data_IF_803283234530
#
_entry.id   IF_803283234530
#
_cell.length_a   1.000
_cell.length_b   1.000
_cell.length_c   1.000
_cell.angle_alpha   90.00
_cell.angle_beta   90.00
_cell.angle_gamma   90.00
#
_symmetry.space_group_name_H-M   'P 1'
#
loop_
_entity.id
_entity.type
_entity.pdbx_description
1 polymer ?
#
# COMPACT_ATOMS: atom_id res chain seq x y z
N UNK A 1 -0.51 22.89 0.27
CA UNK A 1 0.61 22.87 1.18
C UNK A 1 -0.27 21.44 2.52
N UNK A 2 0.43 20.49 2.38
CA UNK A 2 -0.16 19.39 3.29
C UNK A 2 0.37 20.15 5.03
N UNK A 3 -1.27 20.07 5.75
CA UNK A 3 -1.29 20.55 6.94
C UNK A 3 -0.84 20.06 7.93
N UNK A 4 0.39 21.58 8.56
CA UNK A 4 0.65 20.35 9.33
C UNK A 4 0.57 20.72 10.85
N UNK A 5 -0.87 21.53 11.38
CA UNK A 5 -0.98 21.43 11.99
C UNK A 5 -1.52 20.29 12.82
N UNK A 6 -2.20 19.92 11.83
CA UNK A 6 -3.20 18.71 11.81
C UNK A 6 -2.62 17.19 11.79
N UNK A 7 -1.48 17.31 11.19
CA UNK A 7 -0.13 16.58 10.94
C UNK A 7 0.41 15.91 12.48
N UNK A 8 0.73 17.12 13.35
CA UNK A 8 1.38 17.18 14.39
C UNK A 8 0.15 16.64 15.50
N UNK A 9 -1.09 17.12 15.29
CA UNK A 9 -2.33 16.73 16.00
C UNK A 9 -2.54 14.64 15.59
N UNK A 10 -2.10 14.18 14.32
CA UNK A 10 -2.38 12.94 14.37
C UNK A 10 -1.36 11.97 13.83
N UNK A 11 0.03 13.04 14.49
CA UNK A 11 1.45 11.82 14.10
C UNK A 11 1.60 10.43 14.23
N UNK A 12 1.44 10.02 15.27
CA UNK A 12 0.85 8.83 16.23
C UNK A 12 0.37 7.91 15.47
N UNK A 13 -0.94 8.69 15.20
CA UNK A 13 -2.21 7.72 14.30
C UNK A 13 -1.67 7.28 12.75
N UNK A 14 -1.32 8.86 11.96
CA UNK A 14 -0.41 8.67 11.05
C UNK A 14 0.67 7.85 10.82
N UNK A 15 1.42 7.55 11.97
CA UNK A 15 2.97 6.14 11.81
C UNK A 15 2.11 5.41 11.66
N UNK A 16 1.19 5.24 12.66
CA UNK A 16 0.73 3.25 12.82
C UNK A 16 -0.09 3.25 11.45
N UNK A 17 -0.69 3.87 10.67
CA UNK A 17 -1.48 4.21 9.48
C UNK A 17 -0.25 3.79 8.68
N UNK A 18 0.71 4.04 8.16
CA UNK A 18 1.92 4.39 7.55
C UNK A 18 2.38 3.09 7.56
N UNK A 19 3.08 2.29 9.21
CA UNK A 19 3.05 1.13 9.12
C UNK A 19 2.38 -0.44 8.99
N UNK A 20 0.84 -0.01 9.28
CA UNK A 20 0.09 -0.94 8.67
C UNK A 20 0.31 -0.96 6.96
N UNK A 21 0.30 0.19 6.38
CA UNK A 21 0.04 0.13 4.69
C UNK A 21 1.38 -0.40 4.25
N UNK A 22 2.58 -0.49 4.89
CA UNK A 22 4.16 -0.70 4.87
C UNK A 22 3.97 -2.15 4.75
N UNK A 23 3.33 -2.75 6.00
CA UNK A 23 3.33 -4.29 6.42
C UNK A 23 2.43 -4.70 5.62
N UNK A 24 1.41 -4.10 4.68
CA UNK A 24 0.53 -4.85 3.41
C UNK A 24 1.02 -4.72 2.21
N UNK A 25 1.82 -3.47 2.21
CA UNK A 25 2.40 -3.38 0.74
C UNK A 25 3.92 -4.52 0.34
N UNK A 26 4.77 -4.95 1.42
CA UNK A 26 5.49 -5.94 1.37
C UNK A 26 5.00 -7.28 1.63
N UNK A 27 3.54 -7.72 1.97
CA UNK A 27 3.15 -9.14 1.61
C UNK A 27 2.78 -8.84 0.37
N UNK A 28 1.98 -7.69 -0.09
CA UNK A 28 1.15 -8.14 -1.49
C UNK A 28 2.74 -8.12 -2.51
N UNK A 29 3.67 -7.77 -2.00
CA UNK A 29 4.55 -7.62 -3.02
C UNK A 29 5.18 -8.96 -2.97
N UNK A 30 5.65 -9.82 -2.39
CA UNK A 30 6.02 -10.86 -1.61
C UNK A 30 5.00 -12.14 -1.95
N UNK A 31 3.81 -11.79 -2.40
CA UNK A 31 2.81 -12.89 -3.04
C UNK A 31 2.94 -12.57 -4.86
N UNK A 32 3.54 -11.42 -5.16
CA UNK A 32 3.50 -11.01 -6.33
C UNK A 32 4.72 -11.60 -7.26
N UNK A 33 6.02 -11.49 -6.11
CA UNK A 33 7.12 -12.34 -6.59
C UNK A 33 6.91 -13.94 -6.57
N UNK A 34 6.20 -14.30 -5.84
CA UNK A 34 5.86 -15.57 -5.41
C UNK A 34 5.00 -16.71 -6.74
N UNK A 35 4.06 -15.14 -6.84
CA UNK A 35 3.51 -15.91 -8.26
C UNK A 35 4.43 -15.34 -9.77
N UNK A 36 5.08 -14.81 -9.80
CA UNK A 36 6.39 -15.10 -11.27
C UNK A 36 7.06 -16.14 -10.60
N UNK A 37 7.20 -16.70 -9.96
CA UNK A 37 8.46 -17.58 -9.58
C UNK A 37 7.53 -19.21 -9.95
N UNK A 38 5.76 -19.09 -9.21
CA UNK A 38 5.43 -20.16 -10.22
C UNK A 38 5.38 -20.08 -11.63
N UNK A 39 5.02 -18.68 -11.92
CA UNK A 39 5.23 -18.68 -13.60
C UNK A 39 5.68 -19.26 -14.31
N UNK A 40 7.51 -19.34 -13.62
CA UNK A 40 8.38 -19.44 -14.34
C UNK A 40 8.91 -20.73 -14.29
N UNK A 41 8.57 -21.34 -13.19
CA UNK A 41 8.67 -22.80 -13.01
C UNK A 41 7.59 -23.53 -14.35
N UNK A 42 6.00 -22.66 -14.33
CA UNK A 42 5.03 -23.82 -15.32
C UNK A 42 5.98 -23.74 -16.39
N UNK A 43 6.46 -22.38 -17.23
CA UNK A 43 7.34 -22.08 -18.13
C UNK A 43 8.29 -23.07 -18.44
N UNK A 44 9.25 -23.38 -17.04
CA UNK A 44 10.31 -25.09 -17.83
C UNK A 44 9.65 -26.28 -17.79
N UNK A 45 8.45 -26.28 -17.24
CA UNK A 45 7.80 -27.70 -17.43
C UNK A 45 7.52 -27.53 -18.56
N UNK A 46 7.36 -26.33 -19.66
CA UNK A 46 6.56 -26.43 -20.82
C UNK A 46 5.21 -26.28 -20.93
N UNK A 47 4.54 -25.57 -20.26
CA UNK A 47 3.05 -25.36 -19.83
C UNK A 47 2.88 -23.87 -19.99
N UNK A 48 3.22 -23.25 -21.37
CA UNK A 48 3.24 -21.99 -21.83
C UNK A 48 2.08 -21.27 -21.55
N UNK A 49 0.74 -21.91 -21.66
CA UNK A 49 -0.79 -21.38 -21.19
C UNK A 49 -1.04 -21.04 -19.84
N UNK A 50 -0.26 -21.87 -19.03
CA UNK A 50 -0.60 -21.74 -17.72
C UNK A 50 0.99 -20.93 -16.73
N UNK A 51 1.76 -20.81 -17.18
CA UNK A 51 2.65 -19.96 -17.33
C UNK A 51 2.32 -18.19 -17.45
N UNK A 52 1.62 -18.04 -18.78
CA UNK A 52 1.18 -16.69 -19.27
C UNK A 52 -0.07 -16.22 -18.06
N UNK A 53 -0.90 -16.94 -18.19
CA UNK A 53 -1.92 -16.88 -16.64
C UNK A 53 -1.12 -16.50 -15.33
N UNK A 54 -0.60 -17.15 -15.10
CA UNK A 54 -0.28 -17.16 -13.48
C UNK A 54 0.95 -15.44 -13.45
N UNK A 55 1.42 -15.37 -14.54
CA UNK A 55 2.25 -13.99 -15.37
C UNK A 55 1.48 -13.43 -15.06
N UNK A 56 0.09 -13.03 -15.83
CA UNK A 56 -0.78 -12.20 -15.96
C UNK A 56 -1.58 -12.16 -14.92
N UNK A 57 -2.16 -12.83 -14.16
CA UNK A 57 -2.90 -12.70 -13.03
C UNK A 57 -1.47 -12.00 -11.61
N UNK A 58 -0.58 -12.29 -11.65
CA UNK A 58 0.51 -11.53 -10.77
C UNK A 58 0.69 -10.28 -10.83
N UNK A 59 0.92 -10.25 -12.26
CA UNK A 59 1.27 -8.31 -13.01
C UNK A 59 -0.09 -7.68 -12.45
N UNK A 60 -1.77 -8.28 -13.01
CA UNK A 60 -2.68 -7.48 -12.73
C UNK A 60 -2.93 -7.33 -10.93
N UNK A 61 -2.55 -8.39 -10.32
CA UNK A 61 -2.56 -8.51 -8.78
C UNK A 61 -1.64 -7.36 -8.25
N UNK A 62 -0.38 -6.96 -8.64
CA UNK A 62 0.70 -6.47 -8.47
C UNK A 62 0.03 -4.50 -8.92
N UNK A 63 -0.48 -4.28 -9.99
CA UNK A 63 -1.21 -3.33 -10.72
C UNK A 63 -2.16 -2.57 -9.75
N UNK A 64 -2.88 -3.43 -9.17
CA UNK A 64 -4.13 -2.98 -8.21
C UNK A 64 -3.63 -2.91 -6.68
N UNK A 65 -2.49 -3.25 -6.84
CA UNK A 65 -2.07 -2.96 -4.92
C UNK A 65 -2.17 -1.99 -4.76
N UNK A 66 -2.11 -0.57 -5.34
CA UNK A 66 -1.90 0.36 -4.57
C UNK A 66 -3.94 0.99 -4.15
N UNK A 67 -4.35 0.50 -5.06
CA UNK A 67 -5.33 1.12 -4.70
C UNK A 67 -6.75 0.29 -3.70
N UNK A 68 -6.01 -1.10 -3.56
CA UNK A 68 -6.42 -2.54 -2.86
C UNK A 68 -6.03 -2.11 -1.10
N UNK A 69 -4.42 -1.97 -1.24
CA UNK A 69 -3.99 -1.33 -0.07
C UNK A 69 -4.81 -0.01 0.98
N UNK A 70 -4.42 0.65 -0.01
CA UNK A 70 -5.45 1.94 0.70
C UNK A 70 -7.20 1.57 1.67
N UNK A 71 -7.57 0.57 0.01
CA UNK A 71 -8.66 0.19 1.03
C UNK A 71 -8.72 -0.86 1.82
N UNK A 72 -7.63 -1.26 2.00
CA UNK A 72 -7.43 -2.34 3.43
C UNK A 72 -7.20 -1.16 4.55
N UNK A 73 -6.59 -0.61 4.38
CA UNK A 73 -6.21 0.68 5.51
C UNK A 73 -7.36 1.32 5.86
N UNK A 74 -7.97 1.81 5.18
CA UNK A 74 -9.31 2.64 5.14
C UNK A 74 -10.44 1.29 5.83
N UNK A 75 -10.49 0.11 5.51
CA UNK A 75 -11.54 -0.82 6.27
C UNK A 75 -10.50 -1.18 7.86
N UNK A 76 -9.40 -1.51 7.74
CA UNK A 76 -8.31 -1.08 9.11
C UNK A 76 -8.85 0.15 10.15
N UNK A 77 -8.93 0.99 9.45
CA UNK A 77 -8.87 2.16 10.19
C UNK A 77 -10.72 2.52 10.51
N UNK A 78 -11.13 1.70 9.67
CA UNK A 78 -13.29 1.69 10.75
C UNK A 78 -13.29 0.66 10.95
N UNK A 79 -12.18 0.01 11.49
CA UNK A 79 -12.27 -1.08 12.96
C UNK A 79 -11.79 -0.37 13.60
N UNK A 80 -11.15 0.76 14.11
CA UNK A 80 -10.37 1.57 14.90
C UNK A 80 -10.69 2.80 15.30
N UNK A 81 -11.89 3.45 16.08
CA UNK A 81 -12.31 4.92 15.85
C UNK A 81 -11.51 5.55 16.53
N UNK A 82 -10.34 5.29 16.76
CA UNK A 82 -8.78 6.08 16.84
C UNK A 82 -7.95 6.45 16.19
N UNK A 83 -8.38 5.73 14.92
CA UNK A 83 -7.45 5.95 13.73
C UNK A 83 -7.99 6.80 12.71
N UNK A 84 -9.56 6.51 12.67
CA UNK A 84 -10.55 7.30 11.32
C UNK A 84 -10.51 8.75 11.45
N UNK A 85 -9.86 9.27 12.36
CA UNK A 85 -9.73 11.13 12.25
C UNK A 85 -8.46 11.07 11.36
N UNK A 86 -7.11 10.54 11.62
CA UNK A 86 -5.99 10.37 10.42
C UNK A 86 -6.88 10.07 9.56
N UNK A 87 -7.46 8.57 9.12
CA UNK A 87 -7.37 8.23 7.97
C UNK A 87 -8.37 9.15 6.87
N UNK A 88 -9.27 10.18 7.45
CA UNK A 88 -10.11 11.04 6.79
C UNK A 88 -9.29 11.99 6.57
N UNK A 89 -8.14 12.73 7.33
CA UNK A 89 -7.40 13.74 7.03
C UNK A 89 -6.37 12.97 6.06
N UNK A 90 -6.22 11.78 6.00
CA UNK A 90 -5.20 11.02 5.00
C UNK A 90 -5.26 11.58 3.69
N UNK A 91 -7.10 10.76 3.82
CA UNK A 91 -7.77 11.01 2.23
C UNK A 91 -8.28 11.89 1.88
N UNK A 92 -8.39 13.55 2.65
CA UNK A 92 -8.47 14.78 1.90
C UNK A 92 -6.78 14.93 1.49
N UNK A 93 -5.79 14.98 1.72
CA UNK A 93 -4.85 15.16 1.72
C UNK A 93 -3.83 14.46 0.32
N UNK A 94 -4.54 12.87 0.26
CA UNK A 94 -4.34 12.14 -0.86
C UNK A 94 -5.59 12.66 -2.03
N UNK A 95 -6.98 13.34 -2.02
CA UNK A 95 -7.63 13.98 -3.02
C UNK A 95 -7.16 15.25 -3.72
N UNK A 96 -5.87 16.04 -2.71
CA UNK A 96 -6.01 17.20 -3.06
C UNK A 96 -4.51 17.16 -3.73
N UNK A 97 -3.62 15.97 -3.30
CA UNK A 97 -2.19 16.08 -3.33
C UNK A 97 -1.73 15.21 -4.09
N UNK A 98 -2.36 13.94 -4.44
CA UNK A 98 -1.93 13.06 -5.04
C UNK A 98 -1.19 11.63 -4.12
N UNK A 99 -1.85 10.33 -4.17
CA UNK A 99 -1.03 9.36 -2.97
C UNK A 99 0.53 9.53 -3.03
N UNK A 100 0.94 9.32 -4.08
CA UNK A 100 2.80 9.38 -3.74
C UNK A 100 3.38 10.38 -2.99
N UNK A 101 2.57 11.36 -3.76
CA UNK A 101 3.50 12.38 -2.66
C UNK A 101 3.46 12.90 -1.44
N UNK A 102 1.52 12.57 -0.62
CA UNK A 102 1.44 12.57 0.46
C UNK A 102 2.04 11.37 1.23
N UNK A 103 2.39 10.03 0.64
CA UNK A 103 3.02 8.83 1.19
C UNK A 103 4.72 9.76 1.45
N UNK A 104 4.95 10.25 0.15
CA UNK A 104 6.75 10.13 0.29
C UNK A 104 6.51 11.11 1.31
N UNK A 105 6.26 12.45 1.87
CA UNK A 105 6.08 13.26 2.07
C UNK A 105 5.46 12.62 4.10
N UNK A 106 5.10 11.91 4.31
CA UNK A 106 4.67 11.15 5.24
C UNK A 106 5.74 10.36 5.83
N UNK A 107 6.42 9.62 4.73
CA UNK A 107 7.60 8.59 4.89
C UNK A 107 8.71 9.40 5.58
N UNK A 108 8.92 10.56 4.91
CA UNK A 108 10.47 11.50 4.75
C UNK A 108 9.75 12.16 6.66
N UNK A 109 9.37 12.53 6.93
CA UNK A 109 8.89 12.95 8.30
C UNK A 109 8.72 12.18 9.43
N UNK A 110 7.92 10.92 9.30
CA UNK A 110 7.95 9.93 10.18
C UNK A 110 8.60 9.04 10.53
N UNK A 111 9.59 8.71 9.14
CA UNK A 111 10.36 7.67 9.08
C UNK A 111 11.82 8.58 8.20
N UNK A 112 12.50 9.44 9.45
CA UNK A 112 13.78 9.87 8.57
C UNK A 112 14.70 9.08 8.14
N UNK A 113 15.08 8.95 7.06
CA UNK A 113 16.21 8.04 6.74
C UNK A 113 17.93 8.61 7.49
N UNK A 114 18.53 7.61 8.24
CA UNK A 114 19.42 7.99 8.50
C UNK A 114 20.67 8.04 7.76
#
# INVERSE_FOLDING_TARGET
MIDEEAFERYRDQLGELLVILHKTTTWLAFFSFCGYAVAAFYLYRGNIPLALGIATASYLFFRLFRPVSLAILRRMAALRDDLWPAMEWLDAQIAEHGAEQVISWLDDRLFPKP
#
